data_IF_465127113623
#
_entry.id   IF_465127113623
#
_cell.length_a   1.000
_cell.length_b   1.000
_cell.length_c   1.000
_cell.angle_alpha   90.00
_cell.angle_beta   90.00
_cell.angle_gamma   90.00
#
_symmetry.space_group_name_H-M   'P 1'
#
loop_
_entity.id
_entity.type
_entity.pdbx_description
1 polymer ?
#
# COMPACT_ATOMS: atom_id res chain seq x y z
N UNK A 1 12.57 -3.07 -11.33
CA UNK A 1 11.44 -2.86 -11.06
C UNK A 1 10.58 -1.22 -11.42
N UNK A 2 9.50 -0.97 -11.41
CA UNK A 2 8.51 0.29 -11.43
C UNK A 2 8.29 0.20 -10.17
N UNK A 3 8.41 1.59 -9.86
CA UNK A 3 7.74 2.60 -8.61
C UNK A 3 6.26 2.38 -9.01
N UNK A 4 5.12 1.71 -7.73
CA UNK A 4 3.70 2.21 -8.26
C UNK A 4 3.11 2.90 -7.64
N UNK A 5 3.00 3.17 -6.81
CA UNK A 5 2.54 4.14 -5.54
C UNK A 5 3.25 3.74 -4.15
N UNK A 6 3.00 4.93 -3.29
CA UNK A 6 3.64 5.20 -1.76
C UNK A 6 2.39 5.21 -0.70
N UNK A 7 2.62 3.99 -0.27
CA UNK A 7 1.20 3.65 1.09
C UNK A 7 1.56 4.82 2.29
N UNK A 8 0.49 5.26 2.39
CA UNK A 8 0.38 6.21 3.62
C UNK A 8 -1.31 5.94 4.68
N UNK A 9 -0.66 5.81 5.89
CA UNK A 9 -1.82 5.34 6.58
C UNK A 9 -2.36 6.50 6.87
N UNK A 10 -3.94 6.13 7.34
CA UNK A 10 -5.02 7.24 7.87
C UNK A 10 -5.86 6.63 9.20
N UNK A 11 -5.99 7.58 10.18
CA UNK A 11 -7.32 7.12 10.86
C UNK A 11 -8.66 7.07 10.04
N UNK A 12 -8.80 7.96 9.54
CA UNK A 12 -10.29 8.01 9.09
C UNK A 12 -9.89 8.93 7.37
N UNK A 13 -10.56 7.86 6.52
CA UNK A 13 -10.70 7.46 5.08
C UNK A 13 -10.91 8.97 4.61
N UNK A 14 -12.33 9.53 5.22
CA UNK A 14 -12.84 10.95 4.53
C UNK A 14 -11.63 11.67 4.94
N UNK A 15 -11.48 11.90 6.08
CA UNK A 15 -10.48 13.13 6.39
C UNK A 15 -9.27 13.24 5.53
N UNK A 16 -8.40 12.17 5.41
CA UNK A 16 -7.46 11.69 5.01
C UNK A 16 -7.30 12.30 3.32
N UNK A 17 -8.37 11.76 2.67
CA UNK A 17 -8.91 12.33 1.41
C UNK A 17 -8.71 13.72 1.11
N UNK A 18 -9.43 14.55 1.99
CA UNK A 18 -9.62 16.20 2.39
C UNK A 18 -8.32 16.79 2.54
N UNK A 19 -7.65 16.28 3.27
CA UNK A 19 -6.21 16.58 3.71
C UNK A 19 -5.10 16.57 2.34
N UNK A 20 -5.30 15.46 1.41
CA UNK A 20 -4.35 15.51 0.16
C UNK A 20 -5.31 16.21 -0.82
N UNK A 21 -6.24 16.49 -0.77
CA UNK A 21 -7.09 17.19 -1.92
C UNK A 21 -6.32 19.18 -1.57
N UNK A 22 -6.95 19.15 -0.22
CA UNK A 22 -6.66 20.39 0.47
C UNK A 22 -4.84 21.26 0.46
N UNK A 23 -3.89 20.13 0.39
CA UNK A 23 -2.75 20.42 0.52
C UNK A 23 -1.36 19.92 -0.43
N UNK A 24 -2.12 18.86 -2.20
CA UNK A 24 -0.90 18.52 -2.37
C UNK A 24 -2.18 18.46 -3.84
N UNK A 25 -3.40 18.88 -4.01
CA UNK A 25 -4.16 18.68 -5.03
C UNK A 25 -4.68 17.63 -5.60
N UNK A 26 -3.87 16.16 -4.62
CA UNK A 26 -4.39 14.78 -4.73
C UNK A 26 -5.78 14.72 -4.81
N UNK A 27 -6.65 13.68 -6.16
CA UNK A 27 -7.21 13.42 -5.89
C UNK A 27 -8.36 11.88 -6.16
N UNK A 28 -9.05 11.31 -5.56
CA UNK A 28 -9.18 10.11 -6.06
C UNK A 28 -9.12 9.97 -7.56
N UNK A 29 -8.35 8.45 -7.52
CA UNK A 29 -8.98 8.26 -9.02
C UNK A 29 -8.98 6.54 -9.16
N UNK A 30 -9.74 6.23 -7.61
CA UNK A 30 -10.24 5.14 -7.41
C UNK A 30 -11.36 5.04 -6.85
N UNK A 31 -12.49 4.32 -6.56
CA UNK A 31 -13.11 4.12 -5.83
C UNK A 31 -12.57 3.53 -4.62
N UNK A 32 -13.14 4.03 -3.05
CA UNK A 32 -12.78 3.65 -2.20
C UNK A 32 -13.17 1.66 -1.96
N UNK A 33 -12.36 1.29 -1.63
CA UNK A 33 -12.33 -0.12 -2.15
C UNK A 33 -12.32 -1.12 -0.64
N UNK A 34 -13.30 -1.60 0.22
CA UNK A 34 -13.06 -2.49 1.43
C UNK A 34 -12.44 -3.65 1.21
N UNK A 35 -10.86 -4.21 1.42
CA UNK A 35 -10.95 -5.30 1.55
C UNK A 35 -10.69 -6.34 2.59
N UNK A 36 -11.65 -7.42 2.73
CA UNK A 36 -11.70 -7.82 3.57
C UNK A 36 -10.90 -8.93 4.08
N UNK A 37 -9.91 -9.49 3.08
CA UNK A 37 -8.95 -10.29 2.97
C UNK A 37 -7.41 -9.62 3.63
N UNK A 38 -7.43 -8.02 3.33
CA UNK A 38 -6.13 -7.58 3.59
C UNK A 38 -6.83 -6.73 4.89
N UNK A 39 -8.16 -6.68 5.05
CA UNK A 39 -8.52 -6.01 6.66
C UNK A 39 -8.51 -4.14 6.34
N UNK A 40 -8.58 -3.61 5.16
CA UNK A 40 -8.14 -2.39 5.03
C UNK A 40 -9.20 -2.00 4.45
N UNK A 41 -9.91 -0.35 4.18
CA UNK A 41 -10.29 0.16 3.44
C UNK A 41 -9.18 1.02 2.35
N UNK A 42 -8.77 0.93 1.03
CA UNK A 42 -8.17 1.63 0.21
C UNK A 42 -8.14 2.94 -1.06
N UNK A 43 -7.74 3.76 -1.31
CA UNK A 43 -8.10 4.31 -2.11
C UNK A 43 -6.83 4.91 -3.08
N UNK A 44 -6.94 5.03 -4.21
CA UNK A 44 -5.59 5.77 -4.83
C UNK A 44 -6.00 7.37 -5.05
N UNK A 45 -4.78 7.76 -4.65
CA UNK A 45 -5.24 9.06 -5.00
C UNK A 45 -4.31 10.38 -5.91
N UNK A 46 -4.05 10.73 -6.82
CA UNK A 46 -3.26 11.52 -7.85
C UNK A 46 -3.28 13.11 -7.97
N UNK A 47 -2.49 13.72 -8.32
CA UNK A 47 -2.91 14.95 -9.17
C UNK A 47 -3.48 14.90 -10.32
N UNK A 48 -4.92 15.41 -11.03
CA UNK A 48 -5.12 15.15 -11.94
C UNK A 48 -4.59 15.93 -13.24
N UNK A 49 -3.39 16.74 -12.83
CA UNK A 49 -3.14 18.10 -13.61
C UNK A 49 -1.57 17.64 -13.82
N UNK A 50 -0.85 16.59 -13.34
CA UNK A 50 0.66 16.21 -13.15
C UNK A 50 0.82 14.73 -13.35
N UNK A 51 1.42 14.25 -14.29
CA UNK A 51 2.33 13.11 -14.37
C UNK A 51 2.79 12.50 -12.74
N UNK A 52 2.84 11.88 -11.78
CA UNK A 52 3.03 11.39 -10.92
C UNK A 52 2.93 9.99 -10.26
N UNK A 53 3.54 9.46 -9.37
CA UNK A 53 3.64 8.35 -8.47
C UNK A 53 2.80 8.57 -7.53
N UNK A 54 1.13 7.84 -7.83
CA UNK A 54 0.36 7.95 -6.83
C UNK A 54 0.28 7.64 -5.27
N UNK A 55 -0.42 8.14 -4.69
CA UNK A 55 -0.64 7.47 -2.90
C UNK A 55 -1.54 6.56 -2.79
N UNK A 56 -1.61 5.56 -2.10
CA UNK A 56 -2.51 4.59 -1.99
C UNK A 56 -2.82 5.08 -0.24
N UNK A 57 -3.77 5.30 -0.19
CA UNK A 57 -4.38 5.87 1.06
C UNK A 57 -5.22 5.11 2.14
N UNK A 58 -4.71 4.56 3.18
CA UNK A 58 -5.31 2.67 3.65
C UNK A 58 -5.45 3.41 4.66
N UNK A 59 -6.85 3.03 5.53
CA UNK A 59 -7.60 2.48 6.65
C UNK A 59 -8.23 1.63 7.43
N UNK A 60 -7.81 1.25 8.54
CA UNK A 60 -8.12 0.08 8.97
C UNK A 60 -9.90 -0.13 8.83
N UNK A 61 -9.95 -1.74 8.32
CA UNK A 61 -11.59 -2.05 8.47
C UNK A 61 -12.09 -2.42 9.73
N UNK A 62 -10.91 -2.58 10.34
CA UNK A 62 -11.65 -3.51 12.04
C UNK A 62 -10.66 -3.36 12.87
N UNK A 63 -10.62 -3.52 14.34
CA UNK A 63 -9.38 -3.18 14.95
C UNK A 63 -8.50 -4.56 14.86
N UNK A 64 -8.65 -5.65 14.67
CA UNK A 64 -7.53 -6.34 14.21
C UNK A 64 -6.88 -6.67 12.39
N UNK A 65 -7.37 -5.14 12.02
CA UNK A 65 -6.47 -5.04 10.81
C UNK A 65 -5.00 -5.13 11.22
N UNK A 66 -4.05 -5.43 10.37
CA UNK A 66 -2.20 -5.59 10.63
C UNK A 66 -2.08 -4.26 11.10
N UNK A 67 -2.59 -3.01 10.14
CA UNK A 67 -2.00 -1.58 10.33
C UNK A 67 -2.56 -1.04 11.75
N UNK A 68 -3.56 -1.54 12.49
CA UNK A 68 -4.10 -0.82 13.34
C UNK A 68 -3.14 -0.70 14.76
N UNK A 69 -2.28 -1.41 15.11
CA UNK A 69 -1.32 -1.31 15.49
C UNK A 69 0.30 -0.17 15.18
N UNK A 70 -0.10 -0.35 13.96
CA UNK A 70 0.97 1.19 13.41
C UNK A 70 0.91 2.06 13.20
N UNK A 71 -0.72 2.35 13.06
CA UNK A 71 -1.41 3.69 13.11
C UNK A 71 -1.42 4.34 14.68
N UNK A 72 -1.04 3.71 15.93
CA UNK A 72 -0.51 4.20 17.22
C UNK A 72 0.73 4.63 17.46
N UNK A 73 1.94 3.98 15.91
CA UNK A 73 3.18 4.90 15.98
C UNK A 73 2.88 6.03 15.26
N UNK A 74 3.89 7.22 14.99
CA UNK A 74 3.54 8.69 14.82
C UNK A 74 4.01 8.54 13.39
N UNK A 75 4.58 7.40 13.07
CA UNK A 75 4.73 7.64 11.15
C UNK A 75 3.43 7.04 10.24
N UNK A 76 2.60 7.67 9.10
CA UNK A 76 2.13 7.50 8.77
C UNK A 76 2.79 7.01 7.21
N UNK A 77 3.93 6.84 7.10
CA UNK A 77 4.34 6.53 5.62
C UNK A 77 4.31 5.06 6.04
N UNK A 78 3.78 4.14 4.73
CA UNK A 78 3.71 2.70 5.41
C UNK A 78 4.53 2.22 4.49
N UNK A 79 4.61 2.13 2.93
CA UNK A 79 5.11 1.25 2.10
C UNK A 79 5.33 2.09 0.96
N UNK A 80 6.20 1.62 0.11
CA UNK A 80 6.21 2.03 -0.89
C UNK A 80 6.36 0.13 -2.04
N UNK A 81 5.55 0.44 -2.79
CA UNK A 81 5.03 -0.92 -3.94
C UNK A 81 5.99 -0.62 -5.24
N UNK A 82 6.25 -1.66 -5.52
CA UNK A 82 6.71 -2.12 -6.60
C UNK A 82 6.23 -3.14 -7.44
N UNK A 83 5.56 -2.73 -8.85
CA UNK A 83 5.66 -3.85 -9.93
C UNK A 83 6.22 -4.42 -9.98
N UNK A 84 5.72 -6.39 -10.36
CA UNK A 84 6.76 -7.33 -10.89
C UNK A 84 6.17 -8.29 -11.52
N UNK A 85 6.94 -9.32 -12.46
CA UNK A 85 6.13 -9.98 -13.55
C UNK A 85 5.58 -11.41 -12.91
N UNK A 86 6.59 -11.68 -11.55
CA UNK A 86 6.49 -12.89 -10.64
C UNK A 86 7.30 -13.10 -9.43
N UNK A 87 6.15 -12.82 -8.41
CA UNK A 87 5.96 -12.48 -7.26
C UNK A 87 6.82 -13.62 -6.37
N UNK A 88 6.71 -14.65 -6.86
CA UNK A 88 7.53 -15.71 -6.11
C UNK A 88 8.46 -15.65 -6.32
N UNK A 89 8.96 -15.43 -7.59
CA UNK A 89 10.76 -15.21 -7.99
C UNK A 89 11.15 -14.54 -7.04
N UNK A 90 10.35 -12.88 -7.37
CA UNK A 90 10.60 -11.65 -6.68
C UNK A 90 11.25 -11.97 -5.15
N UNK A 91 9.95 -12.56 -4.50
CA UNK A 91 10.15 -13.04 -2.79
C UNK A 91 11.11 -13.96 -2.33
N UNK A 92 11.85 -14.83 -3.62
CA UNK A 92 12.43 -15.49 -3.62
C UNK A 92 13.96 -14.90 -3.31
N UNK A 93 14.30 -14.03 -4.29
CA UNK A 93 15.08 -13.29 -4.65
C UNK A 93 15.32 -12.72 -3.12
N UNK A 94 14.85 -11.54 -3.23
CA UNK A 94 14.84 -10.66 -2.00
C UNK A 94 15.01 -11.15 -0.27
N UNK A 95 14.34 -12.36 -0.01
CA UNK A 95 14.95 -13.52 0.95
C UNK A 95 16.41 -13.98 1.05
N UNK A 96 16.81 -14.23 -0.05
CA UNK A 96 18.21 -14.50 -0.50
C UNK A 96 19.27 -13.09 -1.00
N UNK A 97 18.71 -11.78 -0.27
CA UNK A 97 19.21 -10.58 -0.15
C UNK A 97 18.64 -10.26 1.15
N UNK A 98 18.66 -10.81 1.93
CA UNK A 98 18.71 -10.10 3.64
C UNK A 98 16.76 -10.01 3.66
N UNK A 99 16.08 -9.66 3.06
CA UNK A 99 14.65 -9.23 3.61
C UNK A 99 13.77 -10.74 4.23
N UNK A 100 13.02 -9.99 5.11
CA UNK A 100 12.39 -10.59 5.56
C UNK A 100 11.02 -10.59 4.94
N UNK A 101 10.11 -11.70 4.60
CA UNK A 101 8.85 -11.89 3.99
C UNK A 101 7.85 -11.84 5.13
N UNK A 102 7.15 -10.70 4.99
CA UNK A 102 5.82 -10.46 5.80
C UNK A 102 4.72 -11.01 5.50
N UNK A 103 4.37 -11.23 4.47
CA UNK A 103 3.05 -11.81 4.35
C UNK A 103 3.48 -12.77 2.96
N UNK A 104 2.45 -13.77 2.56
CA UNK A 104 2.23 -14.32 1.50
C UNK A 104 1.43 -13.87 0.29
N UNK A 105 1.70 -14.44 -0.74
CA UNK A 105 1.05 -13.54 -2.11
C UNK A 105 -0.47 -14.28 -1.63
N UNK A 106 -1.58 -12.94 -1.46
CA UNK A 106 -2.65 -12.91 -1.76
C UNK A 106 -3.78 -11.82 -2.23
N UNK A 107 -4.49 -12.00 -2.85
CA UNK A 107 -5.49 -10.89 -3.90
C UNK A 107 -5.51 -9.88 -2.82
N UNK A 108 -5.35 -8.56 -3.97
CA UNK A 108 -5.69 -7.45 -3.33
C UNK A 108 -7.20 -6.45 -4.41
N UNK A 109 -8.36 -6.86 -4.07
CA UNK A 109 -9.35 -6.20 -4.07
C UNK A 109 -9.52 -4.94 -5.00
N UNK A 110 -8.63 -3.85 -4.74
CA UNK A 110 -8.40 -2.49 -5.27
C UNK A 110 -7.20 -2.88 -6.89
N UNK A 111 -6.96 -4.31 -7.08
CA UNK A 111 -6.04 -4.23 -7.98
C UNK A 111 -6.55 -5.45 -8.71
N UNK A 112 -7.45 -5.52 -8.44
CA UNK A 112 -8.82 -6.85 -9.51
C UNK A 112 -8.21 -7.88 -9.33
N UNK A 113 -8.32 -8.53 -7.43
CA UNK A 113 -7.77 -9.60 -7.21
C UNK A 113 -6.01 -10.13 -7.62
N UNK A 114 -5.58 -9.37 -8.41
CA UNK A 114 -3.91 -9.48 -8.78
C UNK A 114 -3.33 -9.45 -7.35
N UNK A 115 -1.95 -10.37 -7.21
CA UNK A 115 -1.97 -10.84 -5.86
C UNK A 115 -0.55 -9.74 -5.35
N UNK A 116 -1.07 -9.58 -4.35
CA UNK A 116 0.55 -8.50 -3.38
C UNK A 116 1.18 -9.28 -2.30
N UNK A 117 2.49 -8.89 -1.89
CA UNK A 117 2.96 -9.56 -0.51
C UNK A 117 3.98 -7.92 -0.44
N UNK A 118 3.93 -8.19 1.12
CA UNK A 118 4.84 -7.83 1.90
C UNK A 118 6.40 -7.90 2.42
N UNK A 119 7.15 -7.09 2.32
CA UNK A 119 8.54 -7.78 2.81
C UNK A 119 9.59 -6.58 4.16
N UNK A 120 9.82 -6.63 4.64
CA UNK A 120 10.87 -6.11 5.38
C UNK A 120 12.09 -6.11 4.71
N UNK A 121 12.50 -5.01 4.98
CA UNK A 121 13.62 -4.59 3.75
C UNK A 121 15.58 -5.00 4.74
N UNK A 122 16.51 -5.07 4.52
CA UNK A 122 17.50 -4.59 5.16
C UNK A 122 17.58 -3.45 5.94
N UNK A 123 17.25 -2.07 5.15
CA UNK A 123 17.47 -1.18 5.36
C UNK A 123 15.87 -0.55 6.23
N UNK A 124 15.57 -1.72 6.92
CA UNK A 124 14.12 -1.68 7.56
C UNK A 124 12.89 -0.43 7.52
N UNK A 125 12.53 -0.94 6.32
CA UNK A 125 11.28 -0.44 5.86
C UNK A 125 10.53 -1.46 5.33
N UNK A 126 9.39 -1.24 5.08
CA UNK A 126 8.26 -2.69 4.24
C UNK A 126 8.23 -1.89 2.99
N UNK A 127 8.28 -2.87 1.99
CA UNK A 127 7.83 -2.78 0.62
C UNK A 127 6.75 -3.69 -0.01
N UNK A 128 6.13 -3.66 -0.86
CA UNK A 128 4.83 -4.21 -1.24
C UNK A 128 5.44 -4.57 -2.56
N UNK A 129 4.94 -5.66 -2.88
CA UNK A 129 5.10 -6.46 -4.50
C UNK A 129 3.44 -6.20 -4.57
N UNK A 130 3.10 -5.87 -5.89
CA UNK A 130 2.48 -6.28 -6.87
C UNK A 130 2.10 -7.02 -8.09
N UNK A 131 1.89 -8.01 -8.71
CA UNK A 131 2.28 -8.67 -9.62
C UNK A 131 1.24 -7.55 -10.49
N UNK A 132 1.78 -8.06 -11.97
CA UNK A 132 0.89 -7.52 -12.98
C UNK A 132 -0.01 -8.00 -13.38
#
# INVERSE_FOLDING_TARGET
MKLHHVGILTSDMKSGIQHHKALFNFHPITEIVEDPVQKVAVVLLSDPEEEGIPIELIAPLTDDSPISNILKEKTRLYHLCFLVEDIEKTLKHARRHGSIIISRPAPAKLYNGKRIAFIYTPDKYVVEFLEK
#
